data_IF_485714923750
#
_entry.id   IF_485714923750
#
_cell.length_a   1.000
_cell.length_b   1.000
_cell.length_c   1.000
_cell.angle_alpha   90.00
_cell.angle_beta   90.00
_cell.angle_gamma   90.00
#
_symmetry.space_group_name_H-M   'P 1'
#
loop_
_entity.id
_entity.type
_entity.pdbx_description
1 polymer ?
#
# COMPACT_ATOMS: atom_id res chain seq x y z
N UNK A 1 -21.29 19.40 8.20
CA UNK A 1 -21.83 18.98 9.67
C UNK A 1 -22.47 18.00 8.60
N UNK A 2 -22.00 16.78 8.24
CA UNK A 2 -22.41 15.12 7.96
C UNK A 2 -21.83 14.26 8.57
N UNK A 3 -22.99 13.38 10.13
CA UNK A 3 -21.83 12.04 9.69
C UNK A 3 -21.15 11.34 10.12
N UNK A 4 -19.60 12.10 10.55
CA UNK A 4 -18.83 11.36 10.36
C UNK A 4 -18.07 11.56 12.16
N UNK A 5 -18.88 12.21 13.11
CA UNK A 5 -18.73 11.98 14.28
C UNK A 5 -18.82 10.69 14.96
N UNK A 6 -19.74 9.48 14.63
CA UNK A 6 -20.13 8.87 14.76
C UNK A 6 -19.02 7.45 15.03
N UNK A 7 -17.91 7.60 14.22
CA UNK A 7 -17.30 6.28 13.92
C UNK A 7 -15.27 6.56 14.41
N UNK A 8 -15.28 7.54 15.43
CA UNK A 8 -13.93 7.50 16.18
C UNK A 8 -14.64 7.15 17.47
N UNK A 9 -15.08 6.34 18.34
CA UNK A 9 -14.71 5.82 19.63
C UNK A 9 -13.09 5.53 19.77
N UNK A 10 -13.03 6.34 20.59
CA UNK A 10 -11.45 6.63 21.43
C UNK A 10 -10.93 4.97 22.44
N UNK A 11 -10.58 4.20 21.61
CA UNK A 11 -10.26 3.00 22.09
C UNK A 11 -9.75 2.82 23.45
N UNK A 12 -10.17 2.75 24.66
CA UNK A 12 -10.02 2.70 25.97
C UNK A 12 -8.48 1.32 25.72
N UNK A 13 -7.80 1.72 26.90
CA UNK A 13 -6.52 1.16 26.54
C UNK A 13 -6.83 -0.32 26.99
N UNK A 14 -7.48 -1.24 27.74
CA UNK A 14 -7.73 -2.47 27.73
C UNK A 14 -8.70 -3.52 26.83
N UNK A 15 -9.02 -2.99 25.25
CA UNK A 15 -9.78 -4.25 24.65
C UNK A 15 -8.76 -4.64 23.94
N UNK A 16 -8.19 -5.95 23.73
CA UNK A 16 -7.42 -6.60 22.98
C UNK A 16 -8.04 -6.62 21.42
N UNK A 17 -7.11 -5.72 20.45
CA UNK A 17 -7.43 -5.32 19.13
C UNK A 17 -7.91 -6.72 18.44
N UNK A 18 -9.20 -6.61 17.83
CA UNK A 18 -9.21 -8.16 17.29
C UNK A 18 -8.94 -8.06 15.45
N UNK A 19 -8.07 -8.93 14.56
CA UNK A 19 -7.53 -8.33 13.39
C UNK A 19 -8.61 -8.34 12.49
N UNK A 20 -10.08 -9.59 12.88
CA UNK A 20 -11.18 -9.03 11.97
C UNK A 20 -11.81 -7.43 12.34
N UNK A 21 -11.78 -6.90 12.87
CA UNK A 21 -11.88 -5.62 13.38
C UNK A 21 -11.50 -4.83 12.75
N UNK A 22 -10.08 -5.05 12.48
CA UNK A 22 -9.55 -4.43 12.03
C UNK A 22 -9.43 -4.15 10.51
N UNK A 23 -9.94 -4.92 10.01
CA UNK A 23 -10.24 -5.71 8.22
C UNK A 23 -11.40 -5.10 8.09
N UNK A 24 -12.50 -5.31 9.23
CA UNK A 24 -13.61 -4.48 8.61
C UNK A 24 -13.77 -3.13 8.37
N UNK A 25 -13.12 -2.31 9.71
CA UNK A 25 -12.74 -0.64 9.68
C UNK A 25 -11.80 -0.47 7.89
N UNK A 26 -11.01 -1.51 7.44
CA UNK A 26 -10.52 -1.22 6.67
C UNK A 26 -11.36 -1.20 5.13
N UNK A 27 -12.09 -2.19 5.22
CA UNK A 27 -13.22 -2.39 4.15
C UNK A 27 -13.82 -1.20 4.43
N UNK A 28 -14.95 -0.33 5.50
CA UNK A 28 -15.59 0.59 5.49
C UNK A 28 -14.71 1.57 4.62
N UNK A 29 -13.65 1.95 5.12
CA UNK A 29 -12.99 2.64 4.92
C UNK A 29 -12.51 3.25 3.15
N UNK A 30 -11.92 1.75 2.82
CA UNK A 30 -11.45 1.83 1.12
C UNK A 30 -12.79 2.14 0.43
N UNK A 31 -13.99 1.43 1.26
CA UNK A 31 -15.08 1.92 0.55
C UNK A 31 -15.55 3.08 0.04
N UNK A 32 -15.64 4.00 1.35
CA UNK A 32 -15.49 5.40 1.55
C UNK A 32 -14.43 6.14 0.24
N UNK A 33 -13.10 6.17 0.56
CA UNK A 33 -12.50 7.21 0.14
C UNK A 33 -11.86 6.54 -1.06
N UNK A 34 -12.23 5.20 -1.48
CA UNK A 34 -11.24 5.08 -2.43
C UNK A 34 -12.24 4.06 -3.46
N UNK A 35 -13.18 3.78 -3.31
CA UNK A 35 -14.52 2.92 -4.17
C UNK A 35 -15.48 4.02 -4.45
N UNK A 36 -16.26 4.77 -3.62
CA UNK A 36 -16.99 6.23 -3.58
C UNK A 36 -18.39 5.29 -3.83
N UNK A 37 -18.22 4.23 -2.94
CA UNK A 37 -19.34 3.16 -3.56
C UNK A 37 -20.34 2.34 -2.09
N UNK A 38 -21.68 2.30 -2.17
CA UNK A 38 -22.37 2.19 -1.23
C UNK A 38 -22.51 0.79 -1.18
N UNK A 39 -21.60 -0.12 -0.50
CA UNK A 39 -21.70 -1.54 -0.84
C UNK A 39 -21.57 -2.53 0.26
N UNK A 40 -22.00 -4.08 0.94
CA UNK A 40 -21.33 -4.92 1.51
C UNK A 40 -20.66 -5.76 0.77
N UNK A 41 -19.85 -6.57 1.87
CA UNK A 41 -19.12 -7.92 1.15
C UNK A 41 -20.23 -8.78 0.91
N UNK A 42 -20.89 -8.84 1.80
CA UNK A 42 -22.09 -10.08 0.85
C UNK A 42 -22.73 -9.83 -0.28
N UNK A 43 -22.91 -8.47 -0.61
CA UNK A 43 -23.47 -8.35 -2.10
C UNK A 43 -22.65 -8.61 -2.55
N UNK A 44 -21.03 -8.20 -2.75
CA UNK A 44 -20.15 -8.41 -3.58
C UNK A 44 -20.21 -10.05 -3.71
N UNK A 45 -19.88 -10.84 -2.81
CA UNK A 45 -20.07 -12.49 -2.84
C UNK A 45 -21.19 -13.07 -3.21
N UNK A 46 -22.46 -12.73 -3.20
CA UNK A 46 -23.72 -13.04 -4.03
C UNK A 46 -24.33 -12.50 -5.52
N UNK A 47 -23.03 -11.24 -5.76
CA UNK A 47 -23.33 -10.64 -6.83
C UNK A 47 -24.38 -9.65 -7.32
N UNK A 48 -24.73 -8.95 -6.10
CA UNK A 48 -26.23 -8.47 -5.78
C UNK A 48 -25.76 -6.78 -6.29
N UNK A 49 -24.58 -6.46 -6.22
CA UNK A 49 -24.31 -5.31 -6.32
C UNK A 49 -24.97 -4.27 -7.80
N UNK A 50 -25.84 -3.72 -7.57
CA UNK A 50 -26.78 -3.08 -8.51
C UNK A 50 -26.34 -1.77 -9.12
N UNK A 51 -26.35 -1.50 -10.13
CA UNK A 51 -26.27 -0.62 -11.05
C UNK A 51 -26.72 0.66 -11.00
N UNK A 52 -27.97 0.49 -10.70
CA UNK A 52 -29.70 0.92 -10.69
C UNK A 52 -29.95 1.51 -9.41
N UNK A 53 -29.09 1.37 -8.17
CA UNK A 53 -29.45 1.98 -6.97
C UNK A 53 -28.63 2.80 -6.44
N UNK A 54 -29.63 4.43 -6.43
CA UNK A 54 -28.95 5.88 -6.27
C UNK A 54 -28.35 5.69 -4.70
N UNK A 55 -28.68 5.08 -3.98
CA UNK A 55 -27.94 4.81 -2.74
C UNK A 55 -26.72 4.31 -3.05
N UNK A 56 -26.51 3.26 -3.93
CA UNK A 56 -24.66 2.54 -3.96
C UNK A 56 -23.88 3.51 -4.40
N UNK A 57 -24.58 4.26 -5.34
CA UNK A 57 -23.63 5.33 -6.33
C UNK A 57 -23.65 7.18 -5.82
N UNK A 58 -24.48 7.46 -5.40
CA UNK A 58 -24.76 8.34 -4.49
C UNK A 58 -23.52 9.11 -4.12
N UNK A 59 -22.73 8.72 -3.41
CA UNK A 59 -21.36 9.11 -2.77
C UNK A 59 -20.27 9.48 -4.30
N UNK A 60 -20.66 8.46 -4.94
CA UNK A 60 -19.73 8.49 -6.08
C UNK A 60 -19.99 10.00 -7.24
N UNK A 61 -21.38 9.71 -7.38
CA UNK A 61 -21.73 11.10 -8.31
C UNK A 61 -21.38 12.68 -7.71
N UNK A 62 -21.63 12.41 -6.40
CA UNK A 62 -21.41 13.65 -5.49
C UNK A 62 -19.76 13.90 -5.04
N UNK A 63 -19.10 12.76 -5.19
CA UNK A 63 -17.35 13.52 -5.10
C UNK A 63 -16.91 13.29 -6.51
N UNK A 64 -17.54 12.58 -7.33
CA UNK A 64 -17.16 12.96 -8.45
C UNK A 64 -16.89 14.08 -9.59
N UNK A 65 -18.57 14.53 -9.44
CA UNK A 65 -18.79 15.43 -9.91
C UNK A 65 -18.06 17.12 -9.39
N UNK A 66 -17.85 17.01 -8.16
CA UNK A 66 -17.38 18.02 -7.49
C UNK A 66 -15.82 18.18 -7.97
N UNK A 67 -15.19 16.99 -7.79
CA UNK A 67 -13.79 16.77 -8.85
C UNK A 67 -13.76 17.68 -10.11
N UNK A 68 -14.59 16.71 -11.12
CA UNK A 68 -14.22 17.49 -12.23
C UNK A 68 -14.75 19.15 -12.43
N UNK A 69 -15.31 19.36 -11.56
CA UNK A 69 -16.14 20.79 -11.58
C UNK A 69 -14.38 21.64 -11.28
N UNK A 70 -13.89 21.18 -10.22
CA UNK A 70 -12.29 21.55 -9.36
C UNK A 70 -11.44 21.37 -10.87
N UNK A 71 -11.22 20.21 -10.95
CA UNK A 71 -10.30 20.04 -12.46
C UNK A 71 -10.53 20.83 -13.34
N UNK A 72 -12.02 21.25 -13.79
CA UNK A 72 -12.27 22.01 -14.99
C UNK A 72 -11.75 23.24 -14.90
N UNK A 73 -11.59 23.91 -13.46
CA UNK A 73 -11.52 25.31 -13.08
C UNK A 73 -10.31 25.63 -12.60
N UNK A 74 -9.36 24.59 -12.37
CA UNK A 74 -7.85 24.43 -12.41
C UNK A 74 -7.49 24.73 -13.88
N UNK A 75 -7.97 23.89 -14.82
CA UNK A 75 -7.22 23.74 -16.40
C UNK A 75 -8.04 25.65 -16.57
N UNK A 76 -8.82 26.02 -16.70
CA UNK A 76 -9.36 27.29 -16.78
C UNK A 76 -8.08 28.16 -16.16
N UNK A 77 -7.86 28.06 -14.77
CA UNK A 77 -6.54 28.90 -14.21
C UNK A 77 -5.56 29.07 -14.77
N UNK A 78 -5.22 27.74 -15.08
CA UNK A 78 -3.47 28.00 -15.72
C UNK A 78 -3.84 28.42 -17.02
N UNK A 79 -5.16 28.27 -17.83
CA UNK A 79 -4.70 28.65 -19.00
C UNK A 79 -5.18 30.20 -19.11
N UNK A 80 -5.65 30.86 -18.39
CA UNK A 80 -5.96 32.74 -18.39
C UNK A 80 -5.44 33.13 -16.79
N UNK A 81 -3.96 33.03 -16.78
CA UNK A 81 -3.90 33.56 -15.62
C UNK A 81 -4.50 35.13 -15.30
N UNK A 82 -4.55 36.25 -16.06
CA UNK A 82 -4.50 37.84 -15.86
C UNK A 82 -6.35 37.93 -16.17
N UNK A 83 -7.13 36.63 -16.45
CA UNK A 83 -8.81 37.44 -15.78
C UNK A 83 -9.52 35.81 -17.09
N UNK A 84 -10.55 35.35 -15.70
CA UNK A 84 -11.42 34.44 -16.82
C UNK A 84 -12.97 35.07 -16.41
N UNK A 85 -13.11 35.60 -17.68
CA UNK A 85 -15.14 35.49 -17.75
C UNK A 85 -15.90 35.13 -16.67
N UNK A 86 -15.84 36.40 -15.85
CA UNK A 86 -16.59 36.88 -14.68
C UNK A 86 -16.11 36.32 -13.35
N UNK A 87 -15.15 35.30 -13.12
CA UNK A 87 -14.18 35.14 -11.98
C UNK A 87 -13.12 36.08 -11.51
N UNK A 88 -13.58 36.77 -10.51
CA UNK A 88 -12.24 37.75 -10.52
C UNK A 88 -11.33 38.30 -9.58
N UNK A 89 -10.51 36.96 -9.25
CA UNK A 89 -9.18 36.84 -8.82
C UNK A 89 -8.33 35.55 -9.61
N UNK A 90 -7.61 36.80 -9.56
CA UNK A 90 -5.91 36.19 -10.60
C UNK A 90 -5.32 35.67 -9.95
N UNK A 91 -4.23 34.85 -10.33
CA UNK A 91 -3.35 34.42 -9.86
C UNK A 91 -2.37 35.20 -8.67
N UNK A 92 -1.99 36.17 -9.15
CA UNK A 92 -1.30 37.52 -8.94
C UNK A 92 -1.95 37.86 -7.29
N UNK A 93 -3.17 38.19 -7.14
CA UNK A 93 -3.76 38.20 -6.00
C UNK A 93 -3.61 37.17 -4.88
N UNK A 94 -3.57 36.30 -5.31
CA UNK A 94 -3.60 35.04 -4.67
C UNK A 94 -1.90 34.95 -3.93
N UNK A 95 -0.79 35.17 -5.07
CA UNK A 95 0.53 35.64 -4.57
C UNK A 95 0.94 36.48 -4.12
N UNK A 96 0.33 37.90 -4.18
CA UNK A 96 0.37 38.86 -3.13
C UNK A 96 -0.12 38.16 -1.50
N UNK A 97 -1.17 38.04 -1.77
CA UNK A 97 -1.60 37.34 -0.24
C UNK A 97 -0.81 36.44 0.72
N UNK A 98 0.01 35.96 -0.21
CA UNK A 98 0.60 34.83 0.96
C UNK A 98 2.22 34.99 0.63
N UNK A 99 2.81 35.52 -0.40
CA UNK A 99 4.06 36.54 -0.35
C UNK A 99 4.41 34.94 -0.81
N UNK A 100 3.54 34.33 -1.98
CA UNK A 100 4.07 33.48 -2.97
C UNK A 100 4.65 33.91 -4.36
N UNK A 101 5.57 33.69 -5.04
CA UNK A 101 5.68 33.60 -6.22
C UNK A 101 5.61 31.88 -7.20
N UNK A 102 5.01 32.34 -8.30
CA UNK A 102 4.81 30.97 -9.02
C UNK A 102 4.06 30.37 -8.56
N UNK A 103 3.27 30.20 -8.01
CA UNK A 103 1.87 29.58 -7.47
C UNK A 103 0.87 28.66 -8.35
N UNK A 104 1.08 29.50 -9.45
CA UNK A 104 0.92 28.52 -10.80
C UNK A 104 1.60 26.92 -10.81
N UNK A 105 2.71 27.25 -10.82
CA UNK A 105 3.68 25.72 -10.44
C UNK A 105 2.83 24.11 -9.11
N UNK A 106 2.27 24.82 -8.43
CA UNK A 106 2.07 24.40 -7.22
C UNK A 106 0.63 23.75 -7.59
N UNK A 107 -0.37 24.33 -8.26
CA UNK A 107 -1.17 23.89 -8.93
C UNK A 107 -1.47 23.02 -9.71
N UNK A 108 -0.81 23.15 -10.95
CA UNK A 108 -0.03 22.05 -12.18
C UNK A 108 0.23 21.08 -11.12
N UNK A 109 0.69 20.92 -9.82
CA UNK A 109 0.71 19.38 -9.47
C UNK A 109 -0.54 18.96 -8.46
N UNK A 110 -1.50 19.84 -8.34
CA UNK A 110 -2.58 19.81 -7.83
C UNK A 110 -3.51 18.83 -9.01
N UNK A 111 -3.47 19.35 -9.93
CA UNK A 111 -4.31 19.10 -11.22
C UNK A 111 -3.51 17.45 -11.43
N UNK A 112 -2.34 17.38 -11.56
CA UNK A 112 -1.75 16.24 -11.86
C UNK A 112 -2.29 14.97 -10.99
N UNK A 113 -2.49 15.31 -9.56
CA UNK A 113 -3.11 14.66 -8.38
C UNK A 113 -4.07 14.30 -8.35
N UNK A 114 -4.85 15.75 -9.22
CA UNK A 114 -6.73 15.11 -9.18
C UNK A 114 -7.33 14.26 -10.20
N UNK A 115 -6.43 14.55 -11.29
CA UNK A 115 -6.33 13.79 -12.64
C UNK A 115 -6.17 11.78 -12.06
N UNK A 116 -4.69 12.00 -11.20
CA UNK A 116 -4.59 10.43 -11.64
C UNK A 116 -5.23 10.06 -10.30
N UNK A 117 -6.03 10.62 -9.22
CA UNK A 117 -6.69 9.54 -8.28
C UNK A 117 -7.77 9.60 -9.09
N UNK A 118 -8.48 10.57 -10.48
CA UNK A 118 -9.60 10.13 -10.94
C UNK A 118 -9.39 8.90 -11.72
N UNK A 119 -8.57 8.67 -12.50
CA UNK A 119 -8.36 7.84 -12.94
C UNK A 119 -8.29 6.46 -12.19
N UNK A 120 -7.28 6.56 -11.37
CA UNK A 120 -7.15 5.00 -10.61
C UNK A 120 -9.01 4.83 -10.01
N UNK A 121 -9.62 5.52 -9.44
CA UNK A 121 -11.19 5.77 -8.87
C UNK A 121 -12.07 4.84 -10.16
N UNK A 122 -12.05 5.28 -11.52
CA UNK A 122 -12.14 4.50 -12.40
C UNK A 122 -12.05 3.29 -12.60
N UNK A 123 -11.11 2.82 -12.60
CA UNK A 123 -10.52 1.71 -12.71
C UNK A 123 -10.26 0.69 -11.87
N UNK A 124 -10.54 1.06 -10.03
CA UNK A 124 -10.60 0.28 -9.44
C UNK A 124 -12.44 -0.18 -9.29
N UNK A 125 -13.61 0.75 -9.78
CA UNK A 125 -14.98 0.80 -9.43
C UNK A 125 -15.21 0.01 -10.94
N UNK A 126 -14.11 -0.21 -12.16
CA UNK A 126 -14.62 -1.03 -13.09
C UNK A 126 -14.72 -2.60 -12.49
N UNK A 127 -13.33 -2.98 -12.15
CA UNK A 127 -13.16 -3.93 -11.71
C UNK A 127 -14.00 -4.74 -10.51
N UNK A 128 -14.40 -3.80 -9.79
CA UNK A 128 -15.41 -4.16 -8.50
C UNK A 128 -16.75 -4.69 -9.16
N UNK A 129 -17.32 -3.70 -9.97
CA UNK A 129 -18.74 -3.82 -10.79
C UNK A 129 -18.31 -5.03 -11.85
N UNK A 130 -17.12 -5.31 -12.56
CA UNK A 130 -17.08 -6.96 -12.88
C UNK A 130 -16.74 -7.93 -12.06
N UNK A 131 -16.80 -7.59 -10.88
CA UNK A 131 -16.60 -8.60 -9.73
C UNK A 131 -15.16 -8.91 -9.89
N UNK A 132 -14.31 -8.64 -10.41
CA UNK A 132 -12.89 -9.01 -10.47
C UNK A 132 -12.24 -8.02 -9.43
N UNK A 133 -12.57 -8.17 -8.59
CA UNK A 133 -11.86 -7.58 -7.40
C UNK A 133 -11.38 -8.74 -6.32
N UNK A 134 -10.00 -8.96 -6.50
CA UNK A 134 -9.36 -9.93 -5.49
C UNK A 134 -9.06 -9.73 -3.96
N UNK A 135 -9.19 -8.14 -3.49
CA UNK A 135 -9.02 -7.55 -2.18
C UNK A 135 -10.57 -7.75 -1.57
N UNK A 136 -11.50 -7.98 -2.15
CA UNK A 136 -12.63 -8.19 -1.74
C UNK A 136 -12.60 -9.74 -1.15
N UNK A 137 -12.35 -10.48 -1.92
CA UNK A 137 -12.20 -12.12 -1.16
C UNK A 137 -11.43 -12.13 -0.22
N UNK A 138 -10.38 -11.53 0.04
CA UNK A 138 -9.19 -11.35 1.16
C UNK A 138 -9.81 -10.79 2.21
N UNK A 139 -10.80 -9.69 1.52
CA UNK A 139 -11.27 -9.25 3.08
C UNK A 139 -12.59 -10.26 3.51
N UNK A 140 -13.41 -10.79 2.32
CA UNK A 140 -14.32 -11.86 3.09
C UNK A 140 -13.63 -12.96 3.70
N UNK A 141 -12.57 -13.70 3.34
CA UNK A 141 -11.49 -14.38 3.78
C UNK A 141 -11.24 -14.16 5.61
N UNK A 142 -10.81 -13.11 5.32
CA UNK A 142 -9.88 -12.72 6.83
C UNK A 142 -10.85 -11.81 8.03
N UNK A 143 -12.43 -11.69 7.47
CA UNK A 143 -13.49 -10.69 8.25
C UNK A 143 -13.06 -11.31 9.86
N UNK A 144 -13.24 -13.07 9.59
CA UNK A 144 -13.43 -13.98 10.85
C UNK A 144 -12.42 -14.32 10.82
N UNK A 145 -11.24 -14.02 11.31
CA UNK A 145 -9.54 -14.12 11.27
C UNK A 145 -9.69 -14.60 12.64
N UNK A 146 -9.30 -16.21 13.08
CA UNK A 146 -8.96 -16.73 14.38
C UNK A 146 -7.34 -16.03 15.07
N UNK A 147 -7.58 -15.28 15.81
CA UNK A 147 -6.26 -14.48 16.08
C UNK A 147 -5.79 -15.67 17.15
N UNK A 148 -5.91 -16.71 17.37
CA UNK A 148 -5.71 -18.07 18.36
C UNK A 148 -4.40 -18.73 16.98
N UNK A 149 -4.51 -18.45 15.96
CA UNK A 149 -3.79 -18.94 14.59
C UNK A 149 -2.35 -18.27 14.89
N UNK A 150 -2.05 -16.96 15.65
CA UNK A 150 -0.94 -16.29 16.06
C UNK A 150 -0.12 -16.44 17.23
N UNK A 151 1.00 -16.38 17.16
CA UNK A 151 1.46 -17.01 18.98
C UNK A 151 1.53 -15.36 19.00
N UNK A 152 1.08 -15.29 20.94
CA UNK A 152 0.95 -14.61 21.47
C UNK A 152 1.24 -13.17 21.43
N UNK A 153 3.14 -13.34 21.22
CA UNK A 153 4.04 -12.41 21.09
C UNK A 153 3.84 -11.65 19.57
N UNK A 154 3.77 -12.49 18.83
CA UNK A 154 3.59 -11.53 17.53
C UNK A 154 1.84 -11.43 17.26
N UNK A 155 0.77 -11.47 18.02
CA UNK A 155 -0.37 -10.75 17.97
C UNK A 155 -0.10 -9.70 18.71
N UNK A 156 0.79 -9.54 20.15
CA UNK A 156 0.93 -8.39 20.63
C UNK A 156 1.92 -7.50 19.95
N UNK A 157 2.88 -8.17 19.40
CA UNK A 157 2.94 -7.15 18.25
C UNK A 157 2.86 -6.49 17.10
N UNK A 158 1.72 -7.19 16.53
CA UNK A 158 0.54 -6.17 15.60
C UNK A 158 0.10 -5.16 15.90
N UNK A 159 -0.80 -5.95 17.14
CA UNK A 159 -1.68 -4.58 18.02
C UNK A 159 -0.70 -3.72 18.07
N UNK A 160 0.22 -3.43 18.47
CA UNK A 160 1.08 -2.45 19.08
C UNK A 160 1.38 -1.61 17.92
N UNK A 161 1.86 -2.15 16.80
CA UNK A 161 2.12 -1.80 15.49
C UNK A 161 0.70 -1.29 15.11
N UNK A 162 -0.25 -1.75 14.68
CA UNK A 162 -1.59 -0.98 14.56
C UNK A 162 -2.29 0.35 15.37
N UNK A 163 -1.77 0.26 16.35
CA UNK A 163 -2.24 1.20 17.11
C UNK A 163 -1.60 2.38 16.90
N UNK A 164 -0.01 1.91 16.71
CA UNK A 164 1.48 3.72 16.48
C UNK A 164 0.90 3.91 15.31
N UNK A 165 0.86 3.24 13.89
CA UNK A 165 0.03 3.48 13.24
C UNK A 165 -1.24 4.29 12.62
N UNK A 166 -1.92 4.02 13.71
CA UNK A 166 -3.41 4.60 13.83
C UNK A 166 -3.00 6.14 14.47
N UNK A 167 -2.01 5.58 15.65
CA UNK A 167 -2.23 7.37 16.12
C UNK A 167 -1.31 8.01 15.48
N UNK A 168 -0.28 8.00 14.39
CA UNK A 168 0.57 8.59 13.84
C UNK A 168 -0.30 8.80 12.58
N UNK A 169 -1.07 8.60 12.38
CA UNK A 169 -2.05 8.66 10.77
C UNK A 169 -3.30 9.66 11.32
N UNK A 170 -4.00 9.06 12.53
CA UNK A 170 -4.62 9.79 13.24
C UNK A 170 -4.27 11.43 13.52
N UNK A 171 -3.34 11.51 14.24
CA UNK A 171 -2.88 12.79 14.25
C UNK A 171 -2.54 13.71 13.19
N UNK A 172 -1.67 13.18 12.24
CA UNK A 172 -1.22 14.09 10.93
C UNK A 172 -2.63 14.39 10.53
N UNK A 173 -3.34 13.58 9.96
CA UNK A 173 -4.70 13.52 9.10
C UNK A 173 -5.59 14.70 10.29
N UNK A 174 -5.69 15.23 11.33
CA UNK A 174 -5.81 15.64 12.18
C UNK A 174 -5.23 17.47 12.11
N UNK A 175 -3.83 17.34 12.11
CA UNK A 175 -3.07 18.25 12.34
C UNK A 175 -3.39 19.08 10.48
N UNK A 176 -3.40 18.32 9.89
CA UNK A 176 -3.99 18.65 8.31
C UNK A 176 -5.21 19.43 8.15
N UNK A 177 -6.09 18.80 8.81
CA UNK A 177 -7.11 19.71 8.85
C UNK A 177 -7.63 20.47 9.59
N UNK A 178 -6.72 21.13 10.38
CA UNK A 178 -6.85 21.82 11.28
C UNK A 178 -5.72 23.01 10.13
N UNK A 179 -5.00 22.96 9.97
CA UNK A 179 -3.90 23.82 8.65
C UNK A 179 -5.07 24.07 7.78
N UNK A 180 -6.07 23.38 6.91
CA UNK A 180 -6.77 23.56 5.72
C UNK A 180 -7.89 24.42 6.45
N UNK A 181 -8.76 24.31 7.33
CA UNK A 181 -9.41 25.31 8.31
C UNK A 181 -8.78 26.75 8.28
N UNK A 182 -7.70 26.85 8.94
CA UNK A 182 -6.86 27.82 9.38
C UNK A 182 -6.56 28.78 8.22
N UNK A 183 -6.24 28.21 6.66
CA UNK A 183 -5.92 28.82 5.77
C UNK A 183 -7.68 29.33 5.16
N UNK A 184 -8.37 28.53 4.86
CA UNK A 184 -9.90 28.84 5.14
C UNK A 184 -10.36 30.16 5.91
N UNK A 185 -10.31 30.05 6.76
CA UNK A 185 -10.35 31.23 7.44
C UNK A 185 -9.99 32.45 7.19
N UNK A 186 -8.63 32.38 6.94
CA UNK A 186 -7.73 33.23 6.66
C UNK A 186 -8.54 33.98 4.95
N UNK A 187 -8.28 33.15 4.15
CA UNK A 187 -9.36 33.19 2.62
C UNK A 187 -10.48 34.13 3.00
N UNK A 188 -11.25 33.77 3.37
CA UNK A 188 -12.74 34.33 3.70
C UNK A 188 -12.63 35.56 4.12
N UNK A 189 -11.36 36.06 5.18
CA UNK A 189 -11.29 37.61 5.42
C UNK A 189 -10.82 38.00 4.71
N UNK A 190 -10.13 37.47 3.44
CA UNK A 190 -9.45 38.35 2.57
C UNK A 190 -10.12 38.87 1.69
N UNK A 191 -11.44 37.65 0.90
CA UNK A 191 -12.36 38.36 0.30
C UNK A 191 -13.27 38.85 0.35
N UNK A 192 -13.69 38.64 1.78
CA UNK A 192 -14.62 39.88 2.89
C UNK A 192 -13.60 41.27 2.56
N UNK A 193 -12.18 41.42 2.77
CA UNK A 193 -12.00 42.78 1.92
C UNK A 193 -11.82 43.36 0.78
N UNK A 194 -12.02 42.55 -0.33
CA UNK A 194 -11.74 42.25 -1.78
C UNK A 194 -12.87 43.29 -1.75
N UNK A 195 -14.25 42.69 -1.18
CA UNK A 195 -15.90 42.94 -1.47
C UNK A 195 -16.36 44.09 -0.70
N UNK A 196 -15.57 44.62 0.36
CA UNK A 196 -15.64 46.01 1.15
C UNK A 196 -14.81 46.45 0.05
N UNK A 197 -13.52 46.84 -0.76
CA UNK A 197 -12.68 47.55 -1.40
C UNK A 197 -13.71 47.49 -2.78
N UNK A 198 -14.54 47.16 -3.10
CA UNK A 198 -15.57 47.19 -4.20
C UNK A 198 -14.97 46.85 -5.25
N UNK A 199 -13.79 45.92 -5.21
CA UNK A 199 -12.71 44.58 -6.17
C UNK A 199 -14.17 43.88 -7.08
N UNK A 200 -15.08 43.36 -6.11
CA UNK A 200 -15.69 42.00 -6.23
C UNK A 200 -17.53 42.58 -6.00
N UNK A 201 -18.06 41.63 -7.18
CA UNK A 201 -19.44 41.91 -7.33
C UNK A 201 -19.88 40.72 -6.08
N UNK A 202 -21.02 40.97 -5.41
CA UNK A 202 -21.99 40.09 -4.87
C UNK A 202 -21.82 38.72 -5.52
N UNK A 203 -22.33 38.80 -6.54
CA UNK A 203 -22.40 37.44 -6.93
C UNK A 203 -21.19 36.79 -7.16
N UNK A 204 -19.98 37.47 -7.48
CA UNK A 204 -18.76 37.06 -7.93
C UNK A 204 -18.17 36.44 -6.16
N UNK A 205 -18.37 37.29 -5.22
CA UNK A 205 -18.38 37.00 -3.81
C UNK A 205 -18.89 35.57 -3.62
N UNK A 206 -20.12 35.14 -3.71
CA UNK A 206 -21.25 33.61 -3.37
C UNK A 206 -20.15 32.67 -4.12
N UNK A 207 -19.92 33.39 -5.13
CA UNK A 207 -19.57 31.77 -6.20
C UNK A 207 -18.12 31.42 -5.44
N UNK A 208 -17.23 32.63 -5.47
CA UNK A 208 -15.86 32.02 -4.35
C UNK A 208 -15.84 31.15 -3.11
N UNK A 209 -16.88 31.93 -2.37
CA UNK A 209 -16.86 31.43 -1.57
C UNK A 209 -17.28 29.34 -1.45
N UNK A 210 -18.62 29.18 -2.42
CA UNK A 210 -19.07 27.72 -3.13
C UNK A 210 -17.84 27.20 -3.49
N UNK A 211 -16.55 27.48 -4.33
CA UNK A 211 -15.71 26.86 -4.77
C UNK A 211 -14.88 26.63 -3.77
N UNK A 212 -14.22 27.75 -2.96
CA UNK A 212 -13.12 27.36 -2.31
C UNK A 212 -13.67 26.41 -1.20
N UNK A 213 -15.14 26.29 -0.81
CA UNK A 213 -15.41 25.10 0.29
C UNK A 213 -15.45 23.72 -0.35
N UNK A 214 -15.75 23.88 -1.69
CA UNK A 214 -15.97 22.42 -2.41
C UNK A 214 -14.30 22.33 -2.45
N UNK A 215 -13.42 23.40 -2.91
CA UNK A 215 -12.13 22.63 -2.72
C UNK A 215 -11.65 22.42 -1.69
N UNK A 216 -11.75 22.71 -0.37
CA UNK A 216 -11.08 22.27 0.85
C UNK A 216 -12.09 21.04 1.31
N UNK A 217 -13.17 20.94 1.01
CA UNK A 217 -13.70 19.65 1.18
C UNK A 217 -13.07 18.71 0.26
N UNK A 218 -12.41 18.72 -0.69
CA UNK A 218 -11.89 17.94 -2.13
C UNK A 218 -10.57 17.70 -1.01
N UNK A 219 -9.58 18.82 -0.56
CA UNK A 219 -8.48 18.93 -0.21
C UNK A 219 -8.49 17.50 1.04
N UNK A 220 -9.22 18.49 1.95
CA UNK A 220 -9.75 17.16 3.58
C UNK A 220 -9.80 15.68 3.05
N UNK A 221 -11.03 15.38 2.05
CA UNK A 221 -11.06 14.34 1.47
C UNK A 221 -10.00 13.46 1.00
N UNK A 222 -8.94 13.94 0.24
CA UNK A 222 -8.05 13.21 -0.77
C UNK A 222 -6.86 13.05 0.55
N UNK A 223 -6.31 14.34 1.73
CA UNK A 223 -5.95 13.83 2.75
C UNK A 223 -6.38 12.79 3.69
N UNK A 224 -7.58 12.73 3.83
CA UNK A 224 -7.79 11.45 4.18
C UNK A 224 -7.92 10.03 3.51
N UNK A 225 -7.64 10.17 2.42
CA UNK A 225 -7.43 8.58 1.39
C UNK A 225 -6.34 8.93 1.56
N UNK A 226 -5.20 9.63 1.84
CA UNK A 226 -3.83 9.48 1.85
C UNK A 226 -3.56 8.52 2.34
N UNK A 227 -3.65 9.53 3.91
CA UNK A 227 -3.16 8.95 5.29
C UNK A 227 -4.05 7.20 5.46
N UNK A 228 -5.28 7.44 5.39
CA UNK A 228 -6.12 5.50 5.45
C UNK A 228 -5.37 4.74 4.44
N UNK A 229 -5.23 5.10 2.96
CA UNK A 229 -4.57 4.23 2.20
C UNK A 229 -3.13 3.39 2.76
N UNK A 230 -2.31 4.67 3.45
CA UNK A 230 -0.94 4.41 4.50
C UNK A 230 -1.13 3.17 5.38
N UNK A 231 -2.10 3.45 6.05
CA UNK A 231 -2.66 2.93 7.35
C UNK A 231 -2.74 1.13 6.98
N UNK A 232 -3.67 1.56 5.93
CA UNK A 232 -4.05 -0.32 5.63
C UNK A 232 -3.15 -1.09 4.98
N UNK A 233 -2.17 0.00 4.30
CA UNK A 233 -1.05 -0.85 3.31
C UNK A 233 0.05 -1.26 4.04
N UNK A 234 0.42 -0.36 4.84
CA UNK A 234 1.26 -0.94 5.87
C UNK A 234 0.85 -2.16 6.38
N UNK A 235 -0.59 -2.04 7.23
CA UNK A 235 -0.69 -3.35 8.24
C UNK A 235 -1.01 -4.31 7.44
N UNK A 236 -1.77 -4.29 6.13
CA UNK A 236 -1.57 -5.51 5.59
C UNK A 236 -0.30 -6.46 5.17
N UNK A 237 0.49 -5.19 4.84
CA UNK A 237 2.02 -5.87 4.36
C UNK A 237 3.08 -6.36 5.69
N UNK A 238 2.50 -5.83 6.62
CA UNK A 238 3.23 -6.39 8.10
C UNK A 238 2.62 -7.78 8.47
N UNK A 239 1.12 -7.52 8.38
CA UNK A 239 0.56 -8.70 8.64
C UNK A 239 0.78 -9.89 7.70
N UNK A 240 1.00 -9.79 6.42
CA UNK A 240 1.54 -11.16 5.25
C UNK A 240 2.91 -11.22 5.99
N UNK A 241 3.69 -10.35 6.11
CA UNK A 241 5.67 -10.30 6.91
C UNK A 241 5.39 -11.30 7.90
N UNK A 242 4.44 -10.93 8.97
CA UNK A 242 4.16 -11.72 10.45
C UNK A 242 3.52 -13.39 10.25
N UNK A 243 2.79 -13.43 9.02
CA UNK A 243 2.40 -14.70 8.63
C UNK A 243 3.57 -15.58 8.17
N UNK A 244 4.29 -15.34 7.49
CA UNK A 244 5.93 -15.73 6.81
C UNK A 244 6.95 -15.73 7.78
N UNK A 245 6.65 -14.52 8.87
CA UNK A 245 7.83 -14.96 9.91
C UNK A 245 7.77 -16.47 10.41
N UNK A 246 6.27 -16.44 11.14
CA UNK A 246 5.42 -17.86 11.83
C UNK A 246 6.18 -19.15 10.90
N UNK A 247 5.58 -18.99 9.77
CA UNK A 247 6.28 -20.17 8.52
C UNK A 247 7.73 -20.53 8.78
N UNK A 248 8.62 -19.48 8.85
CA UNK A 248 9.85 -19.17 8.75
C UNK A 248 10.26 -19.83 10.09
N UNK A 249 10.14 -18.92 11.54
CA UNK A 249 10.03 -19.63 12.71
C UNK A 249 9.93 -21.35 12.93
N UNK A 250 8.54 -21.82 12.17
CA UNK A 250 8.10 -23.03 12.54
C UNK A 250 9.40 -23.87 12.01
N UNK A 251 10.09 -23.68 10.32
CA UNK A 251 10.49 -24.13 9.45
C UNK A 251 12.22 -24.11 10.55
N UNK A 252 12.34 -23.22 11.25
CA UNK A 252 13.48 -22.69 11.79
C UNK A 252 13.57 -23.95 12.80
N UNK A 253 12.50 -24.12 14.10
CA UNK A 253 12.63 -25.11 15.11
C UNK A 253 12.62 -26.42 14.31
N UNK A 254 11.90 -26.95 13.67
CA UNK A 254 11.68 -28.10 12.66
C UNK A 254 13.28 -28.68 12.59
N UNK A 255 14.07 -27.77 12.09
CA UNK A 255 15.59 -28.07 11.06
C UNK A 255 16.40 -27.92 12.36
N UNK A 256 16.63 -26.74 13.34
CA UNK A 256 17.65 -26.71 14.39
C UNK A 256 17.40 -27.54 15.50
N UNK A 257 16.13 -27.68 16.01
CA UNK A 257 15.98 -28.39 17.20
C UNK A 257 16.91 -29.82 16.62
N UNK A 258 16.03 -30.47 15.48
CA UNK A 258 16.51 -31.75 14.71
C UNK A 258 17.73 -31.62 14.84
N UNK A 259 19.24 -30.81 14.83
CA UNK A 259 20.55 -30.84 14.85
C UNK A 259 21.09 -31.66 15.84
N UNK A 260 20.30 -31.91 16.65
CA UNK A 260 20.77 -32.47 17.81
C UNK A 260 20.42 -34.05 18.04
N UNK A 261 18.62 -33.94 17.94
CA UNK A 261 17.88 -35.08 17.34
C UNK A 261 17.94 -36.16 16.60
N UNK A 262 19.12 -36.68 16.06
CA UNK A 262 19.40 -37.61 15.06
C UNK A 262 18.24 -38.39 14.35
N UNK A 263 16.80 -38.25 15.07
CA UNK A 263 15.82 -39.15 14.92
C UNK A 263 14.48 -38.24 14.16
N UNK A 264 14.68 -37.87 13.77
CA UNK A 264 13.07 -37.23 12.53
C UNK A 264 13.43 -38.27 11.13
N UNK A 265 14.04 -39.25 11.30
CA UNK A 265 14.34 -40.34 10.48
C UNK A 265 12.54 -41.11 10.13
N UNK A 266 11.50 -41.16 10.67
CA UNK A 266 10.53 -41.25 10.06
C UNK A 266 10.25 -40.45 9.33
N UNK A 267 10.35 -41.00 7.68
CA UNK A 267 9.25 -40.72 6.79
C UNK A 267 8.15 -39.86 6.70
N UNK A 268 7.33 -40.67 7.74
CA UNK A 268 5.73 -39.57 8.11
C UNK A 268 6.16 -38.61 8.66
N UNK A 269 6.71 -38.58 9.65
CA UNK A 269 6.93 -36.91 9.57
C UNK A 269 7.50 -35.79 9.07
N UNK A 270 8.87 -36.10 8.22
CA UNK A 270 8.67 -35.17 7.29
C UNK A 270 7.84 -34.82 5.97
N UNK A 271 6.98 -36.11 5.71
CA UNK A 271 5.83 -35.91 4.99
C UNK A 271 4.98 -35.14 5.64
N UNK A 272 4.15 -35.45 6.14
CA UNK A 272 3.33 -34.56 7.21
C UNK A 272 3.82 -32.68 7.52
N UNK A 273 4.98 -32.22 7.91
CA UNK A 273 5.85 -31.35 7.80
C UNK A 273 5.44 -30.87 6.35
N UNK A 274 6.36 -31.35 5.31
CA UNK A 274 6.12 -30.63 4.12
C UNK A 274 4.71 -30.80 3.24
N UNK A 275 3.78 -31.28 3.74
CA UNK A 275 2.50 -31.01 3.78
C UNK A 275 1.92 -29.60 4.21
N UNK A 276 2.19 -29.45 5.47
CA UNK A 276 1.76 -28.46 6.13
C UNK A 276 2.71 -26.95 5.67
N UNK A 277 4.00 -26.75 5.36
CA UNK A 277 4.70 -25.89 5.14
C UNK A 277 4.12 -25.63 3.65
N UNK A 278 3.72 -26.77 2.44
CA UNK A 278 3.09 -26.07 1.27
C UNK A 278 2.37 -25.78 1.13
N UNK A 279 1.10 -26.50 1.89
CA UNK A 279 0.29 -26.15 2.21
C UNK A 279 -0.10 -24.20 3.22
N UNK A 280 0.31 -23.92 3.79
CA UNK A 280 0.37 -22.36 3.96
C UNK A 280 1.04 -21.19 3.58
N UNK A 281 2.88 -22.13 2.49
CA UNK A 281 3.48 -21.34 1.64
C UNK A 281 2.29 -20.89 0.86
N UNK A 282 1.84 -22.21 -0.09
CA UNK A 282 0.42 -21.54 -1.36
C UNK A 282 -0.39 -20.69 -0.66
N UNK A 283 -0.93 -20.82 0.24
CA UNK A 283 -2.13 -20.20 0.54
C UNK A 283 -1.60 -18.52 0.75
N UNK A 284 -0.61 -18.31 1.51
CA UNK A 284 0.14 -16.90 2.09
C UNK A 284 0.52 -16.49 0.47
N UNK A 285 1.07 -17.09 -0.35
CA UNK A 285 1.41 -16.68 -2.25
C UNK A 285 0.52 -16.33 -2.64
N UNK A 286 -0.81 -17.06 -2.79
CA UNK A 286 -2.23 -16.75 -3.18
C UNK A 286 -2.50 -15.94 -2.92
N UNK A 287 -2.73 -15.36 -1.46
CA UNK A 287 -2.85 -14.24 -0.63
C UNK A 287 -2.51 -12.85 -1.44
N UNK A 288 -1.10 -12.87 -1.13
CA UNK A 288 -0.35 -11.96 -1.75
C UNK A 288 -0.39 -11.61 -3.13
N UNK A 289 -0.39 -12.34 -3.75
CA UNK A 289 -0.96 -12.39 -5.39
C UNK A 289 -2.37 -11.56 -5.49
N UNK A 290 -3.56 -12.12 -5.28
CA UNK A 290 -4.46 -11.73 -4.93
C UNK A 290 -4.32 -9.83 -4.39
N UNK A 291 -3.75 -9.64 -3.02
CA UNK A 291 -3.20 -7.91 -2.97
C UNK A 291 -2.33 -7.34 -3.73
N UNK A 292 -1.30 -8.27 -4.23
CA UNK A 292 -0.65 -7.33 -5.77
C UNK A 292 -1.27 -6.91 -6.81
N UNK A 293 -2.71 -8.00 -7.34
CA UNK A 293 -3.32 -7.44 -8.39
C UNK A 293 -3.63 -6.30 -8.26
N UNK A 294 -4.38 -5.88 -6.96
CA UNK A 294 -5.11 -4.71 -7.00
C UNK A 294 -4.16 -3.75 -6.19
N UNK A 295 -2.91 -3.43 -5.80
CA UNK A 295 -2.62 -2.33 -5.04
C UNK A 295 -1.23 -2.30 -6.36
N UNK A 296 -0.82 -2.86 -7.03
CA UNK A 296 0.38 -2.35 -8.05
C UNK A 296 -0.54 -0.99 -9.02
N UNK A 297 -1.84 -1.23 -8.86
CA UNK A 297 -2.17 -0.03 -9.67
C UNK A 297 -2.54 1.00 -8.67
N UNK A 298 -2.37 0.90 -7.32
CA UNK A 298 -2.50 2.16 -6.39
C UNK A 298 -0.53 2.57 -6.25
N UNK A 299 -0.44 1.62 -5.96
CA UNK A 299 1.27 2.37 -5.76
C UNK A 299 2.12 2.59 -7.41
N UNK A 300 1.33 2.31 -8.25
CA UNK A 300 2.06 3.02 -9.42
C UNK A 300 1.09 4.68 -9.57
N UNK A 301 -0.20 4.63 -9.35
CA UNK A 301 -0.63 6.26 -9.01
C UNK A 301 0.16 7.41 -8.60
N UNK A 302 0.12 6.43 -6.81
CA UNK A 302 1.39 7.11 -6.20
C UNK A 302 2.61 7.43 -6.51
N UNK A 303 3.07 6.56 -7.47
CA UNK A 303 4.96 6.64 -7.48
C UNK A 303 4.76 8.11 -8.45
N UNK A 304 3.84 8.20 -9.68
CA UNK A 304 2.92 9.12 -10.17
C UNK A 304 3.13 10.56 -9.77
N UNK A 305 2.16 10.54 -8.60
CA UNK A 305 2.27 11.44 -7.60
C UNK A 305 3.46 12.11 -7.11
N UNK A 306 4.21 10.94 -6.53
CA UNK A 306 5.58 10.96 -6.16
C UNK A 306 6.28 12.21 -7.12
N UNK A 307 6.21 11.52 -8.63
CA UNK A 307 7.54 12.09 -9.46
C UNK A 307 7.12 13.43 -9.59
N UNK A 308 6.08 13.53 -9.89
CA UNK A 308 5.62 14.86 -9.89
C UNK A 308 5.78 16.33 -8.79
N UNK A 309 5.68 15.62 -8.15
CA UNK A 309 5.58 16.48 -6.65
C UNK A 309 7.33 16.61 -6.84
N UNK A 310 8.23 15.58 -6.84
CA UNK A 310 9.78 16.29 -6.88
C UNK A 310 9.71 17.52 -8.05
N UNK A 311 9.60 16.86 -9.18
CA UNK A 311 9.75 17.95 -10.58
C UNK A 311 9.15 19.19 -10.26
N UNK A 312 7.97 19.17 -9.50
CA UNK A 312 7.22 20.58 -8.80
C UNK A 312 8.01 21.19 -8.13
N UNK A 313 8.44 20.46 -7.66
CA UNK A 313 9.16 21.04 -5.81
C UNK A 313 10.66 21.78 -6.22
N UNK A 314 11.18 21.12 -7.44
CA UNK A 314 12.41 21.64 -7.97
C UNK A 314 12.13 22.76 -8.33
N UNK A 315 11.38 22.51 -9.27
CA UNK A 315 10.86 23.69 -10.16
C UNK A 315 10.35 25.10 -9.66
N UNK A 316 9.38 25.00 -8.43
CA UNK A 316 9.12 25.91 -7.04
C UNK A 316 10.42 26.87 -6.38
N UNK A 317 11.21 25.49 -6.32
CA UNK A 317 12.48 26.41 -5.14
C UNK A 317 13.49 26.83 -6.01
N UNK A 318 13.37 26.58 -7.79
CA UNK A 318 14.34 27.44 -8.34
C UNK A 318 13.96 28.77 -9.17
N UNK A 319 12.81 28.72 -9.14
CA UNK A 319 11.90 29.93 -9.90
C UNK A 319 12.32 31.36 -9.53
N UNK A 320 13.67 31.73 -8.98
CA UNK A 320 13.68 33.35 -7.87
C UNK A 320 13.19 33.91 -7.21
N UNK A 321 12.72 32.93 -6.43
CA UNK A 321 11.96 33.53 -5.11
C UNK A 321 12.47 34.61 -4.05
N UNK A 322 12.29 35.39 -4.27
CA UNK A 322 13.33 37.30 -3.66
C UNK A 322 13.28 36.75 -2.06
N UNK A 323 12.64 35.87 -1.50
CA UNK A 323 12.53 35.39 -0.62
C UNK A 323 11.97 34.24 0.10
N UNK A 324 12.21 33.22 0.90
CA UNK A 324 12.02 32.17 1.51
C UNK A 324 10.93 32.46 2.85
N UNK A 325 10.12 32.73 2.49
CA UNK A 325 8.62 32.69 3.04
C UNK A 325 8.37 31.40 4.15
N UNK A 326 7.80 31.79 5.49
CA UNK A 326 7.16 30.54 5.95
C UNK A 326 6.08 29.74 5.04
N UNK A 327 5.62 30.28 4.21
CA UNK A 327 4.60 29.59 3.19
C UNK A 327 4.85 29.06 2.31
N UNK A 328 6.53 29.36 1.45
CA UNK A 328 7.19 28.80 0.50
C UNK A 328 7.94 27.54 1.37
N UNK A 329 8.27 27.69 2.47
CA UNK A 329 8.84 26.76 3.30
C UNK A 329 7.47 25.49 3.75
N UNK A 330 6.64 26.24 3.84
CA UNK A 330 5.25 24.82 3.51
C UNK A 330 5.11 24.53 2.43
N UNK A 331 4.92 25.12 1.44
CA UNK A 331 5.04 24.50 0.02
C UNK A 331 5.92 23.38 -0.18
N UNK A 332 7.13 23.16 -0.29
CA UNK A 332 8.04 22.81 -0.42
C UNK A 332 8.28 21.59 0.72
N UNK A 333 7.67 21.56 2.44
CA UNK A 333 8.06 20.86 2.39
C UNK A 333 6.57 19.75 2.46
N UNK A 334 5.51 20.11 2.16
CA UNK A 334 4.48 19.36 1.70
C UNK A 334 4.84 18.77 0.36
N UNK A 335 5.54 19.03 -0.41
CA UNK A 335 5.65 18.32 -1.88
C UNK A 335 6.87 17.32 -1.81
N UNK A 336 7.94 17.69 -0.48
CA UNK A 336 9.18 16.55 -0.06
C UNK A 336 7.84 15.32 0.84
N UNK A 337 7.09 15.98 0.98
CA UNK A 337 6.18 14.52 2.03
C UNK A 337 5.84 13.40 0.86
N UNK A 338 5.42 14.42 0.13
CA UNK A 338 4.33 13.47 -1.02
C UNK A 338 5.67 12.85 -1.87
N UNK A 339 6.85 13.12 -1.65
CA UNK A 339 7.85 12.35 -2.43
C UNK A 339 8.29 11.10 -0.97
N UNK A 340 8.50 11.62 -0.46
CA UNK A 340 9.09 10.52 1.08
C UNK A 340 8.23 9.59 1.22
N UNK A 341 6.55 9.78 0.91
CA UNK A 341 5.50 9.28 1.26
C UNK A 341 5.70 7.44 0.50
N UNK A 342 5.79 7.44 -1.00
CA UNK A 342 5.96 6.08 -1.18
C UNK A 342 6.84 5.13 -0.72
N UNK A 343 8.54 6.10 -0.76
CA UNK A 343 9.36 5.56 -0.39
C UNK A 343 9.61 4.96 1.15
N UNK A 344 8.83 5.61 1.99
CA UNK A 344 8.25 4.54 3.20
C UNK A 344 7.82 3.28 2.96
N UNK A 345 6.88 3.33 2.25
CA UNK A 345 5.74 1.98 1.49
C UNK A 345 6.69 0.70 1.34
N UNK A 346 7.89 1.72 0.09
CA UNK A 346 8.37 0.52 -0.41
C UNK A 346 9.52 0.08 0.04
N UNK A 347 9.91 0.59 1.31
CA UNK A 347 11.26 0.26 2.83
C UNK A 347 10.14 -1.01 3.31
N UNK A 348 9.31 -1.02 3.49
CA UNK A 348 8.36 -1.88 4.21
C UNK A 348 7.87 -3.34 3.38
N UNK A 349 7.60 -2.89 2.09
CA UNK A 349 7.29 -3.70 1.23
C UNK A 349 8.58 -4.58 0.16
N UNK A 350 9.45 -3.86 0.29
CA UNK A 350 10.82 -4.36 -0.31
C UNK A 350 11.33 -5.52 0.79
N UNK A 351 10.15 -6.00 2.56
CA UNK A 351 11.04 -6.99 3.30
C UNK A 351 10.74 -8.47 2.40
N UNK A 352 9.10 -8.70 2.02
CA UNK A 352 9.02 -9.37 1.64
C UNK A 352 9.53 -10.68 0.77
N UNK A 353 10.07 -10.04 -0.18
CA UNK A 353 11.06 -10.84 -1.25
C UNK A 353 11.83 -11.40 -0.35
N UNK A 354 12.43 -10.97 0.43
CA UNK A 354 14.13 -10.91 1.77
C UNK A 354 13.58 -12.38 2.26
N UNK A 355 12.48 -12.31 3.12
CA UNK A 355 11.99 -13.20 3.96
C UNK A 355 11.54 -14.68 2.77
N UNK A 356 11.28 -14.80 1.68
CA UNK A 356 11.05 -15.88 0.88
C UNK A 356 12.48 -16.36 0.77
N UNK A 357 13.60 -15.43 -0.15
CA UNK A 357 14.85 -15.88 -0.49
C UNK A 357 15.74 -16.84 0.86
N UNK A 358 15.29 -16.08 2.54
CA UNK A 358 16.10 -16.99 3.33
C UNK A 358 15.18 -17.89 3.53
N UNK A 359 14.20 -18.07 3.36
CA UNK A 359 13.40 -19.30 3.84
C UNK A 359 13.53 -20.39 2.99
N UNK A 360 13.41 -19.87 1.38
CA UNK A 360 14.38 -20.87 0.08
C UNK A 360 15.73 -21.56 0.67
N UNK A 361 16.41 -20.40 1.17
CA UNK A 361 18.30 -20.87 1.38
C UNK A 361 18.25 -21.84 2.50
N UNK A 362 17.49 -21.81 3.80
CA UNK A 362 16.92 -22.28 4.67
C UNK A 362 16.45 -24.22 4.32
N UNK A 363 15.66 -24.05 3.26
CA UNK A 363 15.16 -25.03 3.13
C UNK A 363 16.06 -26.14 2.32
N UNK A 364 16.89 -25.23 1.14
CA UNK A 364 17.72 -25.93 0.34
C UNK A 364 18.70 -26.08 0.98
N UNK A 365 19.45 -25.74 2.07
CA UNK A 365 20.53 -26.11 2.74
C UNK A 365 19.97 -27.42 3.35
N UNK A 366 18.70 -27.23 4.02
CA UNK A 366 18.51 -28.98 4.62
C UNK A 366 18.06 -30.29 3.62
N UNK A 367 17.61 -29.61 2.57
CA UNK A 367 17.54 -30.57 1.44
C UNK A 367 18.63 -31.14 0.79
N UNK A 368 19.91 -29.89 0.40
CA UNK A 368 21.33 -30.55 0.57
C UNK A 368 21.93 -31.49 1.61
N UNK A 369 21.61 -30.69 3.36
CA UNK A 369 22.38 -32.19 4.23
C UNK A 369 21.25 -33.57 3.85
N UNK A 370 20.23 -33.63 4.25
CA UNK A 370 19.29 -34.39 3.92
C UNK A 370 20.05 -35.52 2.73
N UNK A 371 20.46 -34.87 1.65
CA UNK A 371 20.69 -35.32 0.49
C UNK A 371 22.57 -36.40 0.85
N UNK A 372 23.10 -35.64 1.51
CA UNK A 372 24.37 -36.08 1.98
C UNK A 372 24.10 -37.26 2.80
N UNK A 373 23.53 -37.27 4.15
CA UNK A 373 23.06 -38.16 5.07
C UNK A 373 22.71 -39.46 4.67
N UNK A 374 21.74 -39.21 3.55
CA UNK A 374 21.49 -40.31 2.95
C UNK A 374 22.33 -41.19 1.87
N UNK A 375 23.16 -40.19 1.52
CA UNK A 375 23.80 -41.29 0.46
C UNK A 375 25.34 -41.90 1.52
N UNK A 376 25.68 -41.22 2.30
CA UNK A 376 26.66 -41.89 2.99
C UNK A 376 25.56 -42.88 4.07
N UNK A 377 24.52 -42.55 4.68
CA UNK A 377 23.70 -44.26 4.87
C UNK A 377 23.35 -44.85 4.02
N UNK A 378 23.00 -44.99 2.19
CA UNK A 378 23.14 -46.14 1.19
C UNK A 378 24.45 -46.60 1.34
N UNK A 379 25.62 -45.71 1.32
CA UNK A 379 26.97 -46.26 1.12
C UNK A 379 27.20 -47.50 2.21
N UNK A 380 27.10 -47.05 3.30
CA UNK A 380 26.82 -47.64 4.65
C UNK A 380 25.81 -49.32 4.23
N UNK A 381 25.05 -49.05 4.05
CA UNK A 381 24.44 -50.09 4.11
C UNK A 381 24.76 -51.02 3.02
N UNK A 382 24.97 -50.56 1.92
CA UNK A 382 25.37 -51.37 0.97
C UNK A 382 26.65 -52.50 0.89
N UNK A 383 27.36 -51.59 2.01
CA UNK A 383 27.83 -52.91 3.10
C UNK A 383 27.59 -54.06 3.76
N UNK A 384 26.45 -53.68 4.40
CA UNK A 384 25.72 -54.45 5.32
C UNK A 384 25.09 -55.17 4.46
N UNK A 385 24.75 -55.03 3.05
CA UNK A 385 23.83 -55.94 2.33
C UNK A 385 24.16 -56.81 1.58
N UNK A 386 25.68 -56.84 1.73
CA UNK A 386 26.40 -57.90 0.90
C UNK A 386 26.18 -59.07 2.23
N UNK A 387 26.01 -59.47 2.98
CA UNK A 387 25.89 -60.58 4.46
C UNK A 387 24.07 -60.44 3.97
N UNK A 388 23.38 -60.43 3.91
CA UNK A 388 21.80 -60.58 3.65
C UNK A 388 21.13 -60.99 2.74
N UNK A 389 20.25 -62.48 3.14
CA UNK A 389 20.46 -63.30 1.67
C UNK A 389 18.58 -63.22 1.33
N UNK A 390 17.30 -62.55 2.06
CA UNK A 390 16.28 -62.32 1.96
C UNK A 390 15.87 -61.21 0.81
N UNK A 391 15.15 -62.04 -0.12
CA UNK A 391 14.45 -60.96 -1.27
C UNK A 391 13.20 -60.36 -0.94
N UNK A 392 12.62 -60.67 0.02
CA UNK A 392 11.44 -59.52 0.37
C UNK A 392 12.10 -58.30 0.69
N UNK A 393 12.98 -58.31 1.78
CA UNK A 393 13.58 -57.29 2.24
C UNK A 393 13.91 -56.15 1.16
N UNK A 394 14.73 -56.98 0.23
CA UNK A 394 15.41 -56.53 -1.23
C UNK A 394 13.90 -55.65 -2.02
N UNK A 395 12.70 -56.29 -1.63
CA UNK A 395 12.12 -55.51 -2.82
C UNK A 395 11.16 -54.36 -1.91
N UNK A 396 11.21 -54.40 -0.76
CA UNK A 396 10.55 -53.47 0.42
C UNK A 396 11.64 -51.78 -0.11
N UNK A 397 12.97 -52.48 0.17
CA UNK A 397 13.91 -51.48 0.28
C UNK A 397 14.03 -51.03 -1.39
N UNK A 398 13.66 -51.16 -2.46
CA UNK A 398 13.58 -50.41 -3.82
C UNK A 398 12.09 -50.05 -3.50
N UNK A 399 11.11 -49.86 -3.22
CA UNK A 399 10.00 -49.40 -3.35
C UNK A 399 9.86 -48.14 -2.34
N UNK A 400 10.83 -48.58 -1.09
CA UNK A 400 10.62 -47.17 0.13
C UNK A 400 11.82 -46.32 -0.81
N UNK A 401 13.13 -47.00 -1.62
CA UNK A 401 13.54 -46.21 -2.18
C UNK A 401 13.03 -44.99 -3.11
N UNK A 402 12.06 -45.71 -3.87
CA UNK A 402 11.35 -45.30 -5.23
C UNK A 402 10.63 -43.94 -4.34
N UNK A 403 9.84 -44.34 -3.33
CA UNK A 403 8.92 -43.52 -3.10
C UNK A 403 9.71 -42.26 -2.17
N UNK A 404 10.92 -42.31 -1.85
CA UNK A 404 11.90 -41.05 -1.15
C UNK A 404 12.62 -40.77 -2.43
N UNK A 405 12.76 -41.27 -3.71
CA UNK A 405 13.35 -40.62 -4.75
C UNK A 405 12.19 -39.62 -5.35
N UNK A 406 11.07 -39.83 -5.21
CA UNK A 406 9.69 -39.17 -5.84
C UNK A 406 9.13 -37.63 -4.65
N UNK A 407 9.75 -38.32 -3.39
CA UNK A 407 9.10 -36.95 -2.38
C UNK A 407 10.38 -35.63 -2.60
N UNK A 408 11.76 -36.58 -2.76
CA UNK A 408 12.73 -35.56 -3.49
C UNK A 408 12.90 -34.76 -4.42
N UNK A 409 12.07 -35.53 -5.45
CA UNK A 409 12.05 -34.92 -7.15
C UNK A 409 11.06 -33.60 -6.58
N UNK A 410 10.04 -33.81 -5.54
CA UNK A 410 8.70 -33.10 -5.60
C UNK A 410 9.72 -31.64 -4.69
N UNK A 411 10.20 -31.83 -3.73
CA UNK A 411 10.74 -30.68 -2.85
C UNK A 411 11.77 -29.69 -3.34
N UNK A 412 12.51 -30.46 -4.62
CA UNK A 412 13.46 -29.70 -5.20
C UNK A 412 12.62 -28.81 -6.32
N UNK A 413 11.67 -29.60 -6.90
CA UNK A 413 11.28 -28.74 -8.16
C UNK A 413 10.30 -27.54 -7.16
N UNK A 414 9.80 -27.85 -5.88
CA UNK A 414 9.16 -27.02 -5.31
C UNK A 414 9.41 -25.79 -4.59
N UNK A 415 11.31 -26.18 -4.13
CA UNK A 415 12.23 -25.01 -3.93
C UNK A 415 12.75 -24.62 -4.98
N UNK A 416 13.05 -25.01 -6.29
CA UNK A 416 12.89 -23.93 -7.49
C UNK A 416 11.83 -23.25 -8.03
N UNK A 417 10.66 -23.70 -7.90
CA UNK A 417 9.51 -23.16 -7.77
C UNK A 417 9.14 -21.48 -6.90
N UNK A 418 9.82 -21.97 -5.63
CA UNK A 418 10.13 -21.21 -4.63
C UNK A 418 11.01 -19.86 -4.73
N UNK A 419 12.61 -20.08 -5.21
CA UNK A 419 13.35 -19.42 -5.65
C UNK A 419 12.36 -18.35 -6.80
N UNK A 420 11.70 -18.85 -7.68
CA UNK A 420 11.36 -18.23 -9.21
C UNK A 420 10.47 -17.37 -8.85
N UNK A 421 9.67 -17.89 -7.82
CA UNK A 421 7.97 -17.22 -7.74
C UNK A 421 8.91 -15.61 -7.32
N UNK A 422 8.29 -14.60 -7.78
CA UNK A 422 8.13 -13.43 -7.45
C UNK A 422 6.71 -13.08 -6.31
N UNK A 423 7.77 -13.62 -5.30
CA UNK A 423 6.99 -13.11 -3.41
C UNK A 423 7.62 -12.01 -3.36
N UNK A 424 6.33 -11.05 -3.40
CA UNK A 424 6.22 -9.40 -3.27
C UNK A 424 5.22 -8.85 -3.60
N UNK A 425 5.52 -7.45 -4.07
CA UNK A 425 4.34 -6.28 -4.69
C UNK A 425 5.43 -6.15 -5.74
N UNK A 426 4.57 -5.94 -6.81
CA UNK A 426 4.87 -4.87 -8.02
C UNK A 426 4.34 -3.47 -7.86
N UNK A 427 4.99 -2.43 -8.75
CA UNK A 427 4.74 -0.86 -8.65
C UNK A 427 4.05 -0.85 -10.32
N UNK A 428 2.62 -1.06 -10.69
CA UNK A 428 2.08 -1.12 -11.78
C UNK A 428 2.59 -2.55 -12.68
N UNK A 429 2.83 -2.27 -14.02
CA UNK A 429 3.64 -2.81 -14.71
C UNK A 429 5.15 -2.27 -14.86
N UNK A 430 5.84 -1.35 -14.07
CA UNK A 430 6.80 -1.12 -14.10
C UNK A 430 8.06 -1.83 -13.37
N UNK A 431 7.99 -2.68 -12.21
CA UNK A 431 9.04 -3.30 -11.78
C UNK A 431 8.23 -3.63 -10.66
N UNK A 432 9.01 -4.98 -10.15
CA UNK A 432 9.20 -5.55 -8.71
C UNK A 432 9.86 -4.94 -7.76
N UNK A 433 8.80 -4.75 -6.66
CA UNK A 433 9.59 -4.41 -5.25
C UNK A 433 10.85 -5.01 -4.42
N UNK A 434 11.95 -4.83 -4.95
CA UNK A 434 12.53 -5.59 -4.25
C UNK A 434 13.83 -4.55 -3.66
N UNK A 435 14.88 -4.76 -2.49
CA UNK A 435 15.61 -4.04 -1.53
C UNK A 435 16.73 -3.20 -2.61
N UNK A 436 16.91 -3.99 -3.99
CA UNK A 436 17.69 -3.37 -4.97
C UNK A 436 17.09 -2.55 -5.54
N UNK A 437 15.99 -2.58 -5.76
CA UNK A 437 14.99 -1.65 -6.75
C UNK A 437 14.32 -0.42 -6.32
N UNK A 438 14.14 -0.89 -4.65
CA UNK A 438 14.29 0.68 -3.80
C UNK A 438 15.52 1.26 -4.14
N UNK A 439 16.75 0.61 -3.78
CA UNK A 439 18.08 1.44 -3.70
C UNK A 439 18.08 2.40 -4.78
N UNK A 440 17.90 1.55 -5.91
CA UNK A 440 18.18 2.21 -7.84
C UNK A 440 16.90 3.10 -7.63
N UNK A 441 16.21 3.20 -7.11
CA UNK A 441 14.63 4.33 -7.52
C UNK A 441 15.33 5.46 -6.68
N UNK A 442 16.12 5.22 -5.54
CA UNK A 442 16.45 6.44 -4.43
C UNK A 442 17.69 6.92 -5.48
N UNK A 443 18.63 6.38 -5.76
CA UNK A 443 19.81 7.09 -6.77
C UNK A 443 19.33 7.55 -7.96
N UNK A 444 18.07 7.36 -8.33
CA UNK A 444 17.80 7.65 -9.80
C UNK A 444 17.14 9.10 -9.39
N UNK A 445 16.50 9.12 -8.50
CA UNK A 445 15.38 9.98 -7.73
C UNK A 445 16.48 11.26 -7.18
N UNK A 446 17.70 11.09 -6.82
CA UNK A 446 18.58 12.11 -6.59
C UNK A 446 19.37 12.51 -7.92
N UNK A 447 19.75 11.35 -8.60
CA UNK A 447 20.11 11.69 -9.99
C UNK A 447 19.17 13.00 -10.69
N UNK A 448 17.86 13.13 -10.76
CA UNK A 448 16.86 13.61 -11.03
C UNK A 448 16.74 15.02 -10.44
N UNK A 449 17.04 15.01 -9.10
CA UNK A 449 17.48 16.49 -8.66
C UNK A 449 18.44 16.75 -9.03
N UNK A 450 19.17 16.29 -8.93
CA UNK A 450 20.61 16.76 -9.44
C UNK A 450 20.95 17.41 -10.79
N UNK A 451 20.05 16.85 -11.88
CA UNK A 451 20.29 16.74 -12.95
C UNK A 451 19.15 18.13 -13.74
N UNK A 452 18.09 18.58 -12.86
CA UNK A 452 17.23 19.37 -12.65
C UNK A 452 17.55 20.78 -11.81
N UNK A 453 18.14 20.67 -10.85
CA UNK A 453 19.20 21.57 -10.30
C UNK A 453 20.42 21.58 -11.16
N UNK A 454 21.17 21.20 -11.81
CA UNK A 454 21.68 21.44 -12.92
C UNK A 454 21.42 22.16 -14.26
N UNK A 455 20.50 21.69 -14.57
CA UNK A 455 20.14 22.39 -16.10
C UNK A 455 19.52 23.82 -16.00
N UNK A 456 18.92 24.05 -14.61
CA UNK A 456 18.18 25.38 -14.23
C UNK A 456 19.47 26.30 -13.80
N UNK A 457 20.23 25.88 -13.02
CA UNK A 457 21.18 26.51 -12.48
C UNK A 457 22.16 26.98 -13.37
N UNK A 458 22.30 26.58 -14.63
CA UNK A 458 23.62 27.14 -15.80
C UNK A 458 22.65 27.23 -16.64
N UNK A 459 21.74 27.52 -16.81
CA UNK A 459 20.90 28.54 -17.90
C UNK A 459 20.49 29.68 -17.14
#
# INVERSE_FOLDING_TARGET
MIGISGSMKTFSAKNIIIIGDVINECFKCIKYYLFRLEYSLLDYQQRRIRWTCYRTIEPSIWITTNSMILIAIMFTAIRRPKSIAGLPLSFEDFEEMFDIQRLDIAIVHLLVVFLTLEYLWFELVKKIFRYNFPLNDLFIKYRNYDDNLLEPRLRRYLTLFYRIIDSISTLFYRLTVLTMLSGYALFIIHVGYLYLDGKLNTFQWLLFLQLWTMYLFRLVYLMGQLFLAMKFLLFIVEFGRIQFMKMLQTTKIVFCCNRNKMNFNNSINRRLFWQSFHRQYLTLYLDIWKFDDTIKMVLAAVEMIAKSAIIVGTLFVNSNQLSINLNNTLIILYLGSAFLYPKIIYSHVSSLPSYNRTCSRLIMNWNARTHWQRFCTQQQQQRLLQESSSSSWKKLKRFNAWITLRDVIKSNLFIQTMTNNLFGLNCGQLFFITRYKYLELLLMDVMLILLFYKKICLT
#
